data_IF_321217841375
#
_entry.id   IF_321217841375
#
_cell.length_a   1.000
_cell.length_b   1.000
_cell.length_c   1.000
_cell.angle_alpha   90.00
_cell.angle_beta   90.00
_cell.angle_gamma   90.00
#
_symmetry.space_group_name_H-M   'P 1'
#
loop_
_entity.id
_entity.type
_entity.pdbx_description
1 polymer ?
#
# COMPACT_ATOMS: atom_id res chain seq x y z
N UNK A 1 0.87 -22.75 19.91
CA UNK A 1 1.04 -21.15 20.07
C UNK A 1 2.09 -20.43 19.72
N UNK A 2 2.40 -20.50 18.20
CA UNK A 2 3.60 -19.50 17.66
C UNK A 2 3.68 -18.61 18.46
N UNK A 3 5.15 -17.66 19.04
CA UNK A 3 5.01 -16.49 19.31
C UNK A 3 5.09 -16.01 18.50
N UNK A 4 4.37 -14.87 17.83
CA UNK A 4 4.18 -13.96 16.76
C UNK A 4 5.93 -13.27 16.83
N UNK A 5 6.46 -13.06 15.92
CA UNK A 5 7.87 -12.64 15.27
C UNK A 5 7.79 -10.73 15.96
N UNK A 6 9.24 -10.57 15.96
CA UNK A 6 8.68 -8.76 16.50
C UNK A 6 8.46 -8.36 15.33
N UNK A 7 8.33 -8.54 13.93
CA UNK A 7 7.97 -8.02 12.48
C UNK A 7 5.97 -7.81 12.73
N UNK A 8 6.18 -9.05 13.63
CA UNK A 8 4.62 -9.34 13.14
C UNK A 8 3.84 -8.47 14.46
N UNK A 9 4.37 -8.46 15.31
CA UNK A 9 3.52 -7.77 16.39
C UNK A 9 4.08 -6.40 16.57
N UNK A 10 5.13 -5.99 16.03
CA UNK A 10 5.22 -4.29 14.97
C UNK A 10 4.18 -3.57 13.96
N UNK A 11 3.69 -4.81 13.43
CA UNK A 11 3.02 -4.34 12.37
C UNK A 11 1.09 -4.69 13.21
N UNK A 12 0.67 -5.28 13.98
CA UNK A 12 -0.43 -5.45 15.04
C UNK A 12 -0.52 -4.24 15.64
N UNK A 13 0.57 -3.60 16.37
CA UNK A 13 0.88 -2.47 17.33
C UNK A 13 0.47 -1.45 16.46
N UNK A 14 0.93 -1.47 14.89
CA UNK A 14 0.63 0.06 14.49
C UNK A 14 -0.58 -0.21 13.52
N UNK A 15 -1.11 -1.30 13.25
CA UNK A 15 -2.92 -1.47 12.84
C UNK A 15 -3.39 -0.87 13.90
N UNK A 16 -3.26 -1.41 14.98
CA UNK A 16 -4.45 -0.83 16.33
C UNK A 16 -3.97 0.67 16.68
N UNK A 17 -2.99 1.28 16.84
CA UNK A 17 -2.75 2.50 16.63
C UNK A 17 -3.72 3.11 15.50
N UNK A 18 -3.69 2.77 14.13
CA UNK A 18 -4.55 3.27 13.37
C UNK A 18 -5.95 3.28 13.21
N UNK A 19 -5.76 2.32 13.55
CA UNK A 19 -7.84 1.96 13.98
C UNK A 19 -8.39 2.23 14.95
N UNK A 20 -7.61 2.64 16.32
CA UNK A 20 -7.84 3.17 17.42
C UNK A 20 -8.03 4.81 17.23
N UNK A 21 -7.55 5.54 16.43
CA UNK A 21 -7.09 7.01 16.35
C UNK A 21 -8.29 7.15 14.74
N UNK A 22 -8.51 5.90 14.02
CA UNK A 22 -9.47 6.30 13.08
C UNK A 22 -10.79 6.17 14.11
N UNK A 23 -11.67 5.12 14.54
CA UNK A 23 -12.15 5.37 15.52
C UNK A 23 -12.23 5.78 16.21
N UNK A 24 -11.60 6.69 17.03
CA UNK A 24 -11.59 7.88 18.07
C UNK A 24 -12.19 9.17 16.96
N UNK A 25 -11.33 9.28 15.80
CA UNK A 25 -12.40 10.36 14.84
C UNK A 25 -13.46 10.17 14.91
N UNK A 26 -13.84 8.87 14.17
CA UNK A 26 -15.74 8.68 14.18
C UNK A 26 -16.59 8.72 15.10
N UNK A 27 -15.89 8.43 16.45
CA UNK A 27 -16.81 9.06 17.73
C UNK A 27 -16.65 10.15 17.71
N UNK A 28 -15.62 10.77 17.70
CA UNK A 28 -16.03 12.69 17.87
C UNK A 28 -17.00 13.05 16.86
N UNK A 29 -16.90 12.68 15.51
CA UNK A 29 -17.78 12.70 14.39
C UNK A 29 -19.13 12.75 14.53
N UNK A 30 -19.40 11.86 15.34
CA UNK A 30 -20.71 10.89 16.04
C UNK A 30 -21.17 11.61 17.24
N UNK A 31 -20.45 12.50 17.48
CA UNK A 31 -20.61 13.31 18.74
C UNK A 31 -20.92 14.65 18.50
N UNK A 32 -20.43 15.05 16.97
CA UNK A 32 -20.44 16.63 16.75
C UNK A 32 -19.02 17.22 16.88
N UNK A 33 -18.37 16.64 17.79
CA UNK A 33 -16.99 17.33 17.75
C UNK A 33 -16.14 17.19 16.78
N UNK A 34 -15.67 16.81 15.93
CA UNK A 34 -15.31 17.09 14.90
C UNK A 34 -15.74 17.56 13.38
N UNK A 35 -15.04 18.32 12.41
CA UNK A 35 -15.66 19.13 11.66
C UNK A 35 -15.87 17.91 10.16
N UNK A 36 -16.43 18.23 9.20
CA UNK A 36 -16.14 17.53 7.96
C UNK A 36 -15.41 18.31 7.39
N UNK A 37 -14.36 17.76 6.14
CA UNK A 37 -13.91 18.16 5.40
C UNK A 37 -13.60 17.68 4.10
N UNK A 38 -13.69 18.04 2.88
CA UNK A 38 -13.82 17.25 1.97
C UNK A 38 -14.76 15.87 1.71
N UNK A 39 -15.57 16.40 2.60
CA UNK A 39 -16.71 15.42 2.63
C UNK A 39 -16.17 13.65 3.52
N UNK A 40 -15.37 14.09 4.56
CA UNK A 40 -14.88 12.77 5.53
C UNK A 40 -14.64 13.89 7.32
N UNK A 41 -14.72 12.91 8.06
CA UNK A 41 -14.29 13.35 9.36
C UNK A 41 -12.85 14.00 9.36
N UNK A 42 -12.84 15.33 9.48
CA UNK A 42 -11.39 16.12 9.88
C UNK A 42 -10.96 16.04 11.45
N UNK A 43 -9.76 15.33 10.99
CA UNK A 43 -8.89 15.37 12.53
C UNK A 43 -9.17 16.81 13.18
N UNK A 44 -9.16 16.82 14.26
CA UNK A 44 -9.48 18.12 14.86
C UNK A 44 -7.86 18.75 15.65
N UNK A 45 -6.90 17.69 15.97
CA UNK A 45 -5.66 18.09 16.53
C UNK A 45 -4.52 18.03 15.29
N UNK A 46 -3.39 18.98 16.36
CA UNK A 46 -2.50 19.06 15.07
C UNK A 46 -1.19 18.29 15.33
N UNK A 47 -1.85 17.35 16.34
CA UNK A 47 -0.52 15.89 16.69
C UNK A 47 -1.49 14.75 16.14
N UNK A 48 -1.07 13.63 15.87
CA UNK A 48 -1.28 11.85 15.97
C UNK A 48 -0.23 11.25 16.83
N UNK A 49 -0.48 10.09 16.50
CA UNK A 49 0.61 9.27 16.79
C UNK A 49 1.33 8.34 15.69
N UNK A 50 2.21 8.87 15.52
CA UNK A 50 3.51 8.43 15.04
C UNK A 50 3.81 7.23 14.55
N UNK A 51 2.99 5.94 13.58
CA UNK A 51 3.63 4.92 13.36
C UNK A 51 4.55 4.71 13.07
N UNK A 52 5.47 5.13 11.95
CA UNK A 52 6.41 5.44 10.92
C UNK A 52 7.45 5.75 11.54
N UNK A 53 7.56 6.30 13.26
CA UNK A 53 9.10 6.26 13.75
C UNK A 53 9.45 5.01 14.51
N UNK A 54 7.85 4.36 15.03
CA UNK A 54 7.98 2.99 15.30
C UNK A 54 8.80 1.71 14.63
N UNK A 55 8.42 2.12 13.14
CA UNK A 55 9.07 1.43 12.19
C UNK A 55 10.51 1.10 12.17
N UNK A 56 11.10 2.45 11.89
CA UNK A 56 12.46 2.80 11.30
C UNK A 56 12.85 2.64 12.56
N UNK A 57 13.12 3.06 14.14
CA UNK A 57 13.82 2.39 15.33
C UNK A 57 12.74 1.08 16.23
N UNK A 58 13.48 0.36 15.89
CA UNK A 58 13.15 -0.61 17.11
C UNK A 58 13.54 -0.98 18.34
N UNK A 59 14.19 -0.14 18.73
CA UNK A 59 15.04 0.66 20.28
C UNK A 59 13.49 1.34 20.73
N UNK A 60 13.31 2.32 20.23
CA UNK A 60 11.75 2.93 20.55
C UNK A 60 10.25 1.90 20.63
N UNK A 61 10.53 1.32 19.47
CA UNK A 61 8.77 0.27 19.51
C UNK A 61 9.42 -0.49 21.04
N UNK A 62 10.46 -1.58 20.96
CA UNK A 62 10.67 -2.06 22.78
C UNK A 62 10.48 -1.32 23.73
N UNK A 63 10.82 0.17 23.70
CA UNK A 63 10.81 0.70 24.67
C UNK A 63 9.63 1.37 25.00
N UNK A 64 8.61 1.29 24.26
CA UNK A 64 6.98 2.10 24.54
C UNK A 64 6.80 0.37 24.75
N UNK A 65 7.32 -0.89 24.14
CA UNK A 65 6.31 -2.17 24.43
C UNK A 65 6.82 -2.74 26.42
N UNK A 66 7.99 -1.87 26.48
CA UNK A 66 8.82 -2.22 27.54
C UNK A 66 7.42 -1.06 29.26
N UNK A 67 7.26 -0.05 28.21
CA UNK A 67 6.46 1.12 29.09
C UNK A 67 4.94 0.80 29.28
N UNK A 68 4.21 0.43 27.74
CA UNK A 68 3.06 -0.62 28.12
C UNK A 68 3.31 -2.00 29.16
N UNK A 69 3.79 -2.46 29.17
CA UNK A 69 4.29 -4.14 30.08
C UNK A 69 4.09 -3.14 31.15
N UNK A 70 5.09 -2.12 32.05
CA UNK A 70 5.24 -1.44 33.26
C UNK A 70 3.69 -1.06 33.84
N UNK A 71 3.30 -0.38 32.50
CA UNK A 71 1.96 0.34 33.00
C UNK A 71 0.73 -0.25 33.37
N UNK A 72 0.66 -1.89 32.67
CA UNK A 72 -0.35 -3.27 32.64
C UNK A 72 -0.20 -3.35 34.06
N UNK A 73 0.91 -3.55 34.72
CA UNK A 73 1.48 -4.18 36.10
C UNK A 73 1.20 -2.84 37.23
N UNK A 74 1.38 -1.93 36.91
CA UNK A 74 1.09 -0.84 37.69
C UNK A 74 -0.52 -1.00 37.63
N UNK A 75 -1.38 -0.83 36.97
CA UNK A 75 -2.88 -1.01 36.51
C UNK A 75 -3.23 -2.29 37.81
N UNK A 76 -2.66 -3.20 37.59
CA UNK A 76 -2.90 -4.54 38.08
C UNK A 76 -2.64 -3.95 39.40
N UNK A 77 -1.25 -3.90 40.23
CA UNK A 77 -0.70 -3.24 41.15
C UNK A 77 -2.26 -2.49 42.11
N UNK A 78 -2.84 -1.04 41.05
CA UNK A 78 -4.17 -0.19 41.95
C UNK A 78 -4.82 -1.38 42.12
N UNK A 79 -5.44 -2.28 40.86
CA UNK A 79 -6.94 -3.18 41.36
C UNK A 79 -6.64 -3.72 42.37
N UNK A 80 -5.40 -4.43 42.82
CA UNK A 80 -5.18 -5.07 44.36
C UNK A 80 -5.01 -4.34 45.15
N UNK A 81 -4.36 -3.18 44.82
CA UNK A 81 -4.95 -2.42 45.67
C UNK A 81 -5.93 -1.70 46.41
N UNK A 82 -7.00 -1.70 45.78
CA UNK A 82 -8.40 -1.52 45.63
C UNK A 82 -9.41 -2.90 46.54
N UNK A 83 -8.79 -3.85 46.27
CA UNK A 83 -9.19 -5.26 46.98
C UNK A 83 -9.25 -5.68 48.05
N UNK A 84 -7.54 -5.42 48.12
CA UNK A 84 -6.86 -5.83 48.86
C UNK A 84 -6.58 -4.53 50.59
N UNK A 85 -7.30 -4.79 51.55
CA UNK A 85 -7.31 -3.43 52.39
C UNK A 85 -6.59 -3.49 53.24
N UNK A 86 -5.89 -4.83 53.90
CA UNK A 86 -4.39 -4.74 54.65
C UNK A 86 -3.29 -4.71 53.73
N UNK A 87 -3.33 -4.71 52.46
CA UNK A 87 -2.24 -4.26 51.78
C UNK A 87 -1.59 -3.38 50.75
N UNK A 88 -3.23 -2.57 50.90
CA UNK A 88 -3.48 -1.19 50.17
C UNK A 88 -2.34 -0.10 49.84
N UNK A 89 -1.73 0.19 51.23
CA UNK A 89 -0.15 1.23 51.32
C UNK A 89 0.98 0.43 50.34
N UNK A 90 1.05 -0.64 50.73
CA UNK A 90 1.93 -1.31 49.76
C UNK A 90 1.92 -1.48 48.36
N UNK A 91 0.91 -2.02 48.09
CA UNK A 91 0.34 -1.96 46.74
C UNK A 91 0.37 -0.80 45.67
N UNK A 92 -0.32 1.09 46.48
CA UNK A 92 -0.25 2.23 46.01
C UNK A 92 1.49 2.44 45.89
N UNK A 93 2.03 2.39 47.24
CA UNK A 93 3.52 3.14 47.02
C UNK A 93 4.38 1.96 45.93
N UNK A 94 4.06 0.88 45.31
CA UNK A 94 4.39 0.10 44.28
C UNK A 94 3.88 0.53 42.89
N UNK A 95 2.82 0.89 42.76
CA UNK A 95 2.24 1.36 41.67
C UNK A 95 2.87 2.94 41.39
N UNK A 96 3.39 3.74 42.49
CA UNK A 96 4.12 4.66 41.83
C UNK A 96 4.90 4.67 42.08
N UNK A 97 5.98 3.33 42.04
CA UNK A 97 7.41 3.53 42.03
C UNK A 97 7.54 3.05 40.58
N UNK A 98 6.44 1.68 40.35
CA UNK A 98 6.66 1.05 38.39
C UNK A 98 6.14 2.38 37.41
N UNK A 99 5.44 3.25 38.01
CA UNK A 99 5.08 4.46 37.02
C UNK A 99 6.27 5.52 37.32
N UNK A 100 7.12 5.74 37.88
CA UNK A 100 8.19 6.61 38.27
C UNK A 100 9.46 5.77 37.05
N UNK A 101 9.46 4.51 37.44
CA UNK A 101 10.64 3.69 36.61
C UNK A 101 10.35 3.49 35.12
N UNK A 102 9.20 3.05 34.89
CA UNK A 102 8.72 3.12 33.55
C UNK A 102 9.64 3.99 32.62
N UNK A 103 10.61 3.14 31.23
CA UNK A 103 11.20 4.27 30.52
C UNK A 103 9.98 4.02 29.44
N UNK A 104 9.44 5.79 29.68
CA UNK A 104 8.89 6.50 28.61
C UNK A 104 9.42 6.91 27.51
N UNK A 105 9.11 6.51 26.27
CA UNK A 105 10.12 7.39 25.08
C UNK A 105 10.07 8.48 24.88
N UNK A 106 10.97 9.38 24.58
CA UNK A 106 10.24 10.67 24.03
C UNK A 106 9.03 10.87 23.01
N UNK A 107 8.04 12.04 24.15
CA UNK A 107 7.13 12.26 23.13
C UNK A 107 6.88 12.48 21.86
N UNK A 108 8.45 13.26 21.44
CA UNK A 108 8.48 13.47 19.94
C UNK A 108 9.08 12.74 19.00
N UNK A 109 8.73 11.50 19.26
CA UNK A 109 9.14 10.01 18.93
C UNK A 109 7.80 9.60 19.01
N UNK A 110 6.92 9.68 19.93
CA UNK A 110 5.83 9.02 19.55
C UNK A 110 4.53 9.84 19.15
N UNK A 111 4.52 10.87 18.25
CA UNK A 111 4.09 11.67 17.94
C UNK A 111 4.28 12.10 16.60
N UNK A 112 3.40 13.09 15.41
CA UNK A 112 3.74 13.18 14.60
C UNK A 112 2.41 14.50 13.83
N UNK A 113 3.59 15.24 13.37
CA UNK A 113 2.15 16.58 12.56
C UNK A 113 1.03 15.79 12.01
N UNK A 114 -0.14 16.52 12.54
CA UNK A 114 -1.21 15.64 11.28
C UNK A 114 -1.80 16.78 10.90
N UNK A 115 -2.72 16.60 9.97
CA UNK A 115 -3.29 17.57 9.03
C UNK A 115 -5.00 16.89 9.04
N UNK A 116 -6.15 18.27 9.20
CA UNK A 116 -7.23 17.79 8.90
C UNK A 116 -7.47 16.38 8.37
N UNK A 117 -7.20 16.49 7.01
CA UNK A 117 -7.88 14.90 5.98
C UNK A 117 -6.73 14.12 6.20
N UNK A 118 -5.85 13.97 7.75
CA UNK A 118 -4.55 12.31 7.67
C UNK A 118 -5.57 10.86 7.91
N UNK A 119 -6.74 11.08 8.50
CA UNK A 119 -7.13 10.18 8.07
C UNK A 119 -8.61 9.60 6.83
N UNK A 120 -8.52 10.74 5.98
CA UNK A 120 -9.21 10.57 5.16
C UNK A 120 -8.94 9.57 4.00
N UNK A 121 -9.56 8.20 3.91
CA UNK A 121 -9.42 7.73 2.60
C UNK A 121 -9.82 7.84 1.03
N UNK A 122 -8.96 7.32 0.28
CA UNK A 122 -9.59 7.84 -1.49
C UNK A 122 -10.87 6.97 -1.48
N UNK A 123 -11.95 7.65 -2.10
CA UNK A 123 -12.80 7.06 -2.28
C UNK A 123 -12.73 6.28 -3.71
N UNK A 124 -11.50 6.19 -4.73
CA UNK A 124 -11.46 6.41 -6.17
C UNK A 124 -11.19 4.61 -6.25
N UNK A 125 -11.31 3.80 -5.26
CA UNK A 125 -10.85 2.67 -5.37
C UNK A 125 -9.67 1.80 -5.96
N UNK A 126 -8.55 2.78 -6.39
CA UNK A 126 -7.47 2.52 -7.03
C UNK A 126 -7.52 2.31 -8.48
N UNK A 127 -8.92 2.91 -9.10
CA UNK A 127 -9.52 2.51 -10.01
C UNK A 127 -8.66 2.77 -11.17
N UNK A 128 -8.61 1.45 -12.34
CA UNK A 128 -7.81 2.81 -13.89
C UNK A 128 -8.31 3.84 -14.35
N UNK A 129 -9.17 3.90 -14.43
CA UNK A 129 -9.66 5.07 -14.34
C UNK A 129 -9.34 6.26 -14.22
N UNK A 130 -9.05 6.14 -12.44
CA UNK A 130 -8.43 6.89 -11.45
C UNK A 130 -7.25 7.62 -11.80
N UNK A 131 -6.50 6.26 -12.14
CA UNK A 131 -4.93 6.55 -12.08
C UNK A 131 -4.25 6.98 -13.34
N UNK A 132 -5.20 6.82 -14.94
CA UNK A 132 -5.55 7.40 -16.32
C UNK A 132 -5.85 8.85 -15.77
N UNK A 133 -6.84 9.37 -15.19
CA UNK A 133 -7.06 10.57 -15.35
C UNK A 133 -5.78 11.17 -14.64
N UNK A 134 -5.32 10.66 -13.52
CA UNK A 134 -4.83 11.35 -12.57
C UNK A 134 -3.51 11.55 -13.15
N UNK A 135 -3.10 10.73 -13.97
CA UNK A 135 -1.56 10.38 -15.14
C UNK A 135 -2.03 12.23 -16.02
N UNK A 136 -2.96 12.65 -16.70
CA UNK A 136 -3.61 13.46 -17.44
C UNK A 136 -2.95 14.73 -16.45
N UNK A 137 -3.43 14.94 -15.10
CA UNK A 137 -3.46 16.29 -14.39
C UNK A 137 -2.28 16.30 -14.12
N UNK A 138 -1.49 15.32 -13.46
CA UNK A 138 0.05 15.19 -12.90
C UNK A 138 1.24 15.42 -14.06
N UNK A 139 0.85 15.37 -15.37
CA UNK A 139 1.74 15.64 -16.30
C UNK A 139 1.33 16.78 -16.61
N UNK A 140 0.28 17.63 -16.59
CA UNK A 140 -0.37 18.91 -16.49
C UNK A 140 0.24 19.86 -15.38
N UNK A 141 0.17 19.55 -14.09
CA UNK A 141 0.92 20.31 -13.40
C UNK A 141 1.78 20.01 -12.15
N UNK A 142 2.26 19.16 -12.21
CA UNK A 142 3.01 17.88 -11.47
C UNK A 142 4.55 17.89 -12.05
N UNK A 143 4.53 17.63 -13.40
CA UNK A 143 6.06 17.53 -13.90
C UNK A 143 6.69 18.14 -14.19
N UNK A 144 6.29 19.74 -14.38
CA UNK A 144 7.45 20.39 -14.66
C UNK A 144 8.33 20.45 -13.61
N UNK A 145 8.35 20.33 -12.10
CA UNK A 145 8.81 20.37 -10.92
C UNK A 145 8.98 18.67 -10.52
N UNK A 146 8.29 17.64 -11.05
CA UNK A 146 8.12 16.69 -9.82
C UNK A 146 9.46 15.50 -10.83
N UNK A 147 9.02 15.90 -12.47
CA UNK A 147 9.55 14.74 -13.46
C UNK A 147 8.35 13.94 -13.76
N UNK A 148 8.05 14.10 -15.38
CA UNK A 148 7.09 12.50 -15.63
C UNK A 148 7.38 11.03 -15.04
N UNK A 149 8.60 10.66 -14.41
CA UNK A 149 9.10 9.62 -13.96
C UNK A 149 9.00 9.84 -12.48
N UNK A 150 8.51 10.99 -12.05
CA UNK A 150 8.27 11.24 -10.26
C UNK A 150 9.78 11.68 -9.30
N UNK A 151 10.80 11.55 -10.25
CA UNK A 151 11.94 11.38 -9.58
C UNK A 151 12.40 12.74 -9.54
N UNK A 152 11.86 14.08 -9.42
CA UNK A 152 12.27 15.52 -9.67
C UNK A 152 13.43 15.94 -10.56
N UNK A 153 14.28 15.24 -11.08
CA UNK A 153 15.51 15.47 -11.80
C UNK A 153 14.90 16.73 -12.91
N UNK A 154 14.22 17.81 -12.61
CA UNK A 154 14.23 18.82 -13.73
C UNK A 154 14.68 20.51 -13.13
N UNK A 155 15.15 20.49 -14.95
CA UNK A 155 15.76 22.06 -14.32
C UNK A 155 15.11 23.16 -13.82
N UNK A 156 13.68 23.10 -13.64
CA UNK A 156 13.29 23.54 -12.12
C UNK A 156 13.56 23.13 -11.12
N UNK A 157 13.38 21.95 -10.65
CA UNK A 157 13.63 21.27 -9.53
C UNK A 157 15.15 21.92 -9.17
N UNK A 158 16.24 21.31 -10.10
CA UNK A 158 17.42 22.14 -9.17
C UNK A 158 17.52 23.75 -9.25
N UNK A 159 16.72 24.58 -9.11
CA UNK A 159 16.41 25.76 -9.40
C UNK A 159 16.02 26.37 -7.90
N UNK A 160 15.59 25.31 -7.36
CA UNK A 160 14.39 25.56 -5.83
C UNK A 160 14.97 25.09 -4.40
N UNK A 161 14.91 26.11 -3.73
CA UNK A 161 15.63 26.18 -2.33
C UNK A 161 15.75 24.73 -1.78
N UNK A 162 14.64 24.01 -1.89
CA UNK A 162 14.44 22.60 -1.79
C UNK A 162 13.80 21.79 -2.70
N UNK A 163 14.84 21.09 -2.82
CA UNK A 163 14.61 19.62 -4.34
C UNK A 163 12.91 19.27 -3.80
N UNK A 164 12.26 18.92 -4.72
CA UNK A 164 10.78 18.32 -4.49
C UNK A 164 11.49 16.86 -4.20
N UNK A 165 10.57 15.84 -3.70
CA UNK A 165 10.93 15.01 -3.06
C UNK A 165 10.73 13.83 -4.12
N UNK A 166 11.48 12.88 -4.27
CA UNK A 166 11.43 11.47 -5.38
C UNK A 166 10.49 10.82 -5.09
N UNK A 167 8.70 11.13 -5.85
CA UNK A 167 8.25 10.29 -5.84
C UNK A 167 8.15 8.85 -5.83
N UNK A 168 9.37 8.83 -7.01
CA UNK A 168 8.97 7.14 -7.27
C UNK A 168 9.94 6.70 -6.25
N UNK A 169 10.15 6.98 -4.99
CA UNK A 169 10.72 5.80 -4.20
C UNK A 169 9.73 5.36 -3.24
N UNK A 170 10.33 4.55 -2.60
CA UNK A 170 9.11 3.92 -1.38
C UNK A 170 8.73 4.60 -0.28
N UNK A 171 9.29 5.69 -0.02
CA UNK A 171 9.10 7.22 0.99
C UNK A 171 7.96 7.22 0.61
N UNK A 172 7.16 7.78 -0.58
CA UNK A 172 5.65 8.37 -1.38
C UNK A 172 4.35 6.77 -0.13
N UNK A 173 5.04 5.98 -0.02
CA UNK A 173 4.15 4.46 0.04
C UNK A 173 3.91 4.54 1.77
N UNK A 174 4.85 5.20 2.43
CA UNK A 174 5.00 5.48 3.90
C UNK A 174 3.96 6.73 4.08
N UNK A 175 3.35 8.01 3.11
CA UNK A 175 2.59 9.12 3.97
C UNK A 175 1.46 8.72 3.66
N UNK A 176 0.35 9.17 4.70
CA UNK A 176 -0.60 9.04 4.56
C UNK A 176 -1.33 10.02 3.71
N UNK A 177 -2.31 8.54 3.07
CA UNK A 177 -2.57 9.26 1.90
C UNK A 177 -3.55 10.70 2.12
N UNK A 178 -4.42 10.80 3.23
CA UNK A 178 -5.00 11.93 3.25
C UNK A 178 -3.96 13.25 3.86
N UNK A 179 -2.86 12.58 3.79
CA UNK A 179 -1.48 13.73 4.25
C UNK A 179 -0.99 14.16 2.73
N UNK A 180 -0.84 12.96 1.88
CA UNK A 180 -1.00 13.57 0.50
C UNK A 180 -1.63 14.56 -0.05
N UNK A 181 -3.06 14.40 0.38
CA UNK A 181 -4.42 15.13 -0.30
C UNK A 181 -4.36 16.28 -0.05
N UNK A 182 -3.93 16.69 1.65
CA UNK A 182 -3.37 18.61 2.45
C UNK A 182 -2.19 18.97 1.75
N UNK A 183 -0.99 18.34 1.05
CA UNK A 183 0.26 18.92 0.57
C UNK A 183 0.03 19.06 -0.76
N UNK A 184 -1.10 18.08 -1.59
CA UNK A 184 -1.47 18.59 -2.68
C UNK A 184 -2.54 20.09 -2.82
N UNK A 185 -3.30 19.86 -2.00
CA UNK A 185 -4.73 20.96 -1.84
C UNK A 185 -3.99 21.79 -1.22
N UNK A 186 -3.63 22.26 -0.60
CA UNK A 186 -2.82 23.32 -0.04
C UNK A 186 -1.58 23.64 0.47
N UNK A 187 -0.81 23.21 -0.84
CA UNK A 187 0.21 22.92 -0.95
C UNK A 187 1.51 22.37 0.64
N UNK A 188 2.70 22.37 0.27
CA UNK A 188 3.73 22.12 1.24
C UNK A 188 4.52 23.75 1.70
N UNK A 189 5.41 23.59 3.53
CA UNK A 189 6.15 23.65 3.71
C UNK A 189 6.93 23.31 4.45
N UNK A 190 8.44 24.15 4.28
CA UNK A 190 9.83 23.92 4.96
C UNK A 190 9.60 24.35 6.61
N UNK A 191 10.65 23.37 7.50
CA UNK A 191 10.61 24.02 8.89
C UNK A 191 10.08 24.90 9.38
N UNK A 192 10.98 26.02 9.20
CA UNK A 192 10.74 27.62 9.23
C UNK A 192 9.72 28.42 8.43
N UNK A 193 8.32 27.64 7.98
CA UNK A 193 7.14 27.45 7.66
C UNK A 193 7.26 28.14 6.36
N UNK A 194 8.27 28.49 5.41
CA UNK A 194 8.56 28.85 3.89
C UNK A 194 7.96 28.11 2.97
N UNK A 195 6.89 28.73 2.20
CA UNK A 195 6.40 27.75 1.26
C UNK A 195 7.28 27.10 0.06
N UNK A 196 6.78 25.47 0.11
CA UNK A 196 8.11 24.78 -0.95
C UNK A 196 7.27 23.85 -1.99
N UNK A 197 6.18 23.69 -2.00
CA UNK A 197 5.15 23.58 -2.83
C UNK A 197 3.82 24.50 -3.11
N UNK A 198 3.41 24.97 -4.31
CA UNK A 198 1.81 25.48 -3.99
C UNK A 198 0.59 24.34 -3.69
N UNK A 199 0.16 24.83 -2.96
CA UNK A 199 -1.40 24.39 -3.14
C UNK A 199 -2.36 24.56 -4.79
N UNK A 200 -3.11 23.49 -4.76
CA UNK A 200 -3.87 23.38 -5.56
C UNK A 200 -5.24 23.67 -5.67
N UNK A 201 -5.80 23.85 -4.60
CA UNK A 201 -7.33 24.00 -3.96
C UNK A 201 -8.16 25.14 -5.15
N UNK A 202 -7.37 25.73 -6.12
CA UNK A 202 -8.29 26.70 -6.86
C UNK A 202 -8.52 26.11 -8.31
N UNK A 203 -7.70 24.89 -8.75
CA UNK A 203 -7.34 24.35 -9.87
C UNK A 203 -7.56 22.81 -9.60
N UNK A 204 -8.23 22.10 -8.96
CA UNK A 204 -8.34 21.02 -8.61
C UNK A 204 -9.37 20.44 -7.73
N UNK A 205 -10.25 19.66 -8.20
CA UNK A 205 -10.91 19.18 -7.41
C UNK A 205 -10.95 17.96 -6.55
N UNK A 206 -11.33 17.44 -5.09
CA UNK A 206 -10.76 16.41 -4.31
C UNK A 206 -10.53 15.26 -5.32
N UNK A 207 -11.07 14.93 -6.49
CA UNK A 207 -11.39 13.83 -7.30
C UNK A 207 -10.10 13.78 -7.86
N UNK A 208 -9.71 14.89 -8.50
CA UNK A 208 -8.43 15.43 -9.56
C UNK A 208 -7.00 15.12 -8.39
N UNK A 209 -7.62 15.91 -7.01
CA UNK A 209 -6.07 15.09 -6.04
C UNK A 209 -6.13 13.83 -5.98
N UNK A 210 -7.07 13.23 -5.56
CA UNK A 210 -7.45 11.55 -4.88
C UNK A 210 -7.10 10.78 -6.41
N UNK A 211 -7.28 10.94 -7.58
CA UNK A 211 -6.81 9.92 -8.86
C UNK A 211 -5.29 10.49 -8.71
N UNK A 212 -4.39 11.87 -8.49
CA UNK A 212 -3.39 12.38 -8.71
C UNK A 212 -2.54 11.17 -7.68
N UNK A 213 -2.84 10.80 -6.82
CA UNK A 213 -2.11 9.76 -5.28
C UNK A 213 -2.23 8.67 -6.00
N UNK A 214 -3.40 8.40 -6.56
CA UNK A 214 -3.49 6.75 -7.40
C UNK A 214 -2.48 6.51 -8.51
N UNK A 215 -2.25 7.72 -9.39
CA UNK A 215 -1.51 7.44 -10.30
C UNK A 215 0.16 7.94 -9.90
N UNK A 216 0.02 8.50 -8.79
CA UNK A 216 1.77 8.44 -8.19
C UNK A 216 2.53 7.55 -7.86
N UNK A 217 1.40 6.39 -6.80
CA UNK A 217 1.70 5.18 -5.99
C UNK A 217 1.64 3.94 -7.90
N UNK A 218 0.71 4.26 -8.52
CA UNK A 218 1.08 3.82 -9.58
C UNK A 218 2.38 3.78 -10.52
N UNK A 219 2.91 5.12 -10.86
CA UNK A 219 4.14 5.59 -11.39
C UNK A 219 4.97 5.02 -10.50
N UNK A 220 4.92 5.16 -9.32
CA UNK A 220 6.37 4.55 -8.45
C UNK A 220 6.69 3.49 -8.61
N UNK A 221 5.76 2.34 -8.69
CA UNK A 221 5.82 0.81 -8.83
C UNK A 221 6.30 0.76 -10.09
N UNK A 222 6.09 1.29 -11.63
CA UNK A 222 6.27 0.93 -13.01
C UNK A 222 8.06 1.62 -12.74
N UNK A 223 7.99 3.06 -12.30
CA UNK A 223 9.39 3.18 -11.76
C UNK A 223 10.47 2.75 -11.17
N UNK A 224 10.23 2.09 -9.58
CA UNK A 224 10.61 0.58 -9.18
C UNK A 224 10.98 -0.24 -9.69
N UNK A 225 10.29 -0.84 -10.80
CA UNK A 225 10.14 -1.68 -11.40
C UNK A 225 11.46 -1.92 -12.59
N UNK A 226 11.46 -0.36 -13.20
CA UNK A 226 12.71 0.03 -14.09
C UNK A 226 13.94 0.20 -13.62
N UNK A 227 13.92 0.60 -12.67
CA UNK A 227 15.05 0.36 -11.38
C UNK A 227 15.43 -0.54 -11.06
N UNK A 228 14.73 -1.57 -10.41
CA UNK A 228 15.47 -2.50 -9.53
C UNK A 228 14.92 -3.79 -9.90
N UNK A 229 14.30 -4.20 -11.00
CA UNK A 229 13.69 -5.40 -11.31
C UNK A 229 12.42 -5.95 -10.53
N UNK A 230 11.57 -5.15 -9.51
CA UNK A 230 11.32 -5.61 -8.55
C UNK A 230 10.34 -4.58 -8.02
N UNK A 231 8.85 -5.01 -7.02
CA UNK A 231 8.32 -3.65 -6.62
C UNK A 231 8.42 -3.65 -5.30
N UNK A 232 9.13 -2.17 -4.94
CA UNK A 232 9.55 -2.03 -3.74
C UNK A 232 8.65 -2.02 -2.68
N UNK A 233 7.48 -1.71 -3.28
CA UNK A 233 5.73 -1.46 -2.37
C UNK A 233 4.93 -2.65 -2.81
N UNK A 234 3.79 -3.07 -1.78
CA UNK A 234 2.72 -3.86 -2.78
C UNK A 234 2.02 -2.84 -3.61
N UNK A 235 1.64 -3.42 -4.80
CA UNK A 235 0.47 -3.20 -5.76
C UNK A 235 -1.22 -3.71 -5.72
N UNK A 236 -1.83 -2.79 -5.93
CA UNK A 236 -3.28 -3.75 -5.75
C UNK A 236 -3.60 -4.08 -7.32
N UNK A 237 -4.05 -4.69 -8.05
CA UNK A 237 -4.81 -5.23 -9.46
C UNK A 237 -6.06 -3.50 -9.41
N UNK A 238 -5.36 -2.52 -10.22
CA UNK A 238 -6.72 -1.42 -10.06
C UNK A 238 -7.83 -1.97 -10.78
N UNK A 239 -9.12 -1.74 -10.10
CA UNK A 239 -10.34 -1.57 -10.21
C UNK A 239 -10.93 -1.57 -11.78
N UNK A 240 -11.44 -2.52 -12.06
CA UNK A 240 -11.66 -1.92 -13.72
C UNK A 240 -10.78 -2.94 -14.65
N UNK A 241 -9.57 -3.44 -14.11
CA UNK A 241 -8.51 -3.95 -14.58
C UNK A 241 -8.97 -5.84 -15.04
N UNK A 242 -9.85 -6.21 -13.75
CA UNK A 242 -10.52 -7.38 -13.64
C UNK A 242 -12.08 -7.52 -14.03
N UNK A 243 -12.66 -6.19 -14.13
CA UNK A 243 -14.41 -6.56 -14.37
C UNK A 243 -14.86 -7.37 -15.59
N UNK A 244 -15.44 -8.40 -15.50
CA UNK A 244 -16.25 -9.43 -16.66
C UNK A 244 -17.77 -9.00 -16.82
N UNK A 245 -18.18 -8.52 -17.82
CA UNK A 245 -19.48 -8.53 -17.89
C UNK A 245 -20.16 -7.78 -17.05
N UNK A 246 -19.62 -6.36 -16.22
CA UNK A 246 -19.96 -5.31 -15.45
C UNK A 246 -20.26 -6.04 -13.97
N UNK A 247 -19.51 -7.33 -13.65
CA UNK A 247 -19.09 -7.94 -12.11
C UNK A 247 -17.77 -7.03 -12.19
N UNK A 248 -17.65 -6.81 -10.83
CA UNK A 248 -16.23 -6.30 -10.11
C UNK A 248 -16.16 -7.97 -9.96
N UNK A 249 -14.41 -8.53 -10.57
CA UNK A 249 -13.99 -8.90 -9.71
C UNK A 249 -13.28 -8.52 -8.77
N UNK A 250 -13.71 -8.85 -7.52
CA UNK A 250 -13.26 -9.20 -5.97
C UNK A 250 -12.80 -10.35 -5.67
N UNK A 251 -11.15 -10.07 -5.68
CA UNK A 251 -10.20 -11.94 -5.55
C UNK A 251 -11.78 -12.91 -4.60
N UNK A 252 -12.18 -12.25 -3.61
CA UNK A 252 -12.98 -13.06 -2.66
C UNK A 252 -12.13 -14.34 -2.24
N UNK A 253 -11.16 -14.37 -2.18
CA UNK A 253 -9.69 -15.00 -1.17
C UNK A 253 -9.47 -15.81 -2.63
N UNK A 254 -9.98 -15.54 -4.32
CA UNK A 254 -9.44 -16.79 -5.37
C UNK A 254 -8.21 -15.48 -6.26
N UNK A 255 -7.28 -15.91 -6.51
CA UNK A 255 -5.96 -15.34 -7.40
C UNK A 255 -6.74 -14.92 -8.44
N UNK A 256 -6.06 -13.90 -9.07
CA UNK A 256 -6.61 -13.23 -10.17
C UNK A 256 -5.25 -13.16 -11.33
N UNK A 257 -5.81 -13.84 -12.35
CA UNK A 257 -4.51 -13.92 -13.77
C UNK A 257 -4.96 -13.22 -14.53
N UNK A 258 -4.00 -11.70 -14.84
CA UNK A 258 -4.41 -11.42 -15.83
C UNK A 258 -3.57 -11.19 -17.14
N UNK A 259 -4.07 -11.72 -18.34
CA UNK A 259 -3.89 -11.96 -19.45
C UNK A 259 -3.95 -10.55 -20.21
N UNK A 260 -2.26 -9.98 -20.80
CA UNK A 260 -2.47 -9.19 -21.51
C UNK A 260 -2.25 -9.25 -23.12
N UNK A 261 -3.72 -9.10 -24.05
CA UNK A 261 -3.55 -9.77 -25.19
C UNK A 261 -3.52 -8.50 -26.21
N UNK A 262 -2.87 -8.74 -27.35
CA UNK A 262 -3.52 -7.46 -28.59
C UNK A 262 -4.07 -8.19 -29.50
N UNK A 263 -5.13 -7.50 -29.76
CA UNK A 263 -5.90 -8.22 -31.28
C UNK A 263 -4.64 -7.98 -32.71
N UNK A 264 -3.29 -7.46 -32.23
CA UNK A 264 -2.68 -7.38 -33.70
C UNK A 264 -1.66 -8.26 -33.54
N UNK A 265 -1.33 -8.91 -32.30
CA UNK A 265 -0.25 -9.84 -31.63
C UNK A 265 -1.01 -11.21 -31.32
N UNK A 266 -1.78 -12.08 -31.69
CA UNK A 266 -2.32 -13.17 -30.98
C UNK A 266 -1.01 -13.86 -30.09
N UNK A 267 -1.17 -14.13 -29.16
CA UNK A 267 -0.38 -14.58 -28.20
C UNK A 267 -1.17 -16.60 -28.17
N UNK A 268 -0.22 -17.55 -27.58
CA UNK A 268 -0.71 -18.27 -27.25
C UNK A 268 -1.61 -18.15 -26.38
N UNK A 269 -2.66 -18.37 -25.91
CA UNK A 269 -3.59 -18.25 -24.74
C UNK A 269 -3.60 -19.67 -24.06
N UNK A 270 -2.68 -19.12 -22.89
CA UNK A 270 -2.33 -20.33 -21.71
C UNK A 270 -3.49 -21.06 -21.18
N UNK A 271 -3.29 -22.46 -21.26
CA UNK A 271 -4.42 -23.68 -20.47
C UNK A 271 -4.64 -22.65 -18.89
N UNK A 272 -6.49 -22.91 -18.94
CA UNK A 272 -6.63 -22.24 -17.49
C UNK A 272 -6.78 -23.32 -16.18
N UNK A 273 -6.30 -22.64 -14.74
CA UNK A 273 -5.74 -23.35 -14.06
C UNK A 273 -7.03 -23.39 -13.04
N UNK A 274 -7.75 -23.66 -12.22
CA UNK A 274 -9.10 -24.32 -11.92
C UNK A 274 -8.93 -23.76 -10.05
N UNK A 275 -7.60 -23.06 -9.77
CA UNK A 275 -7.18 -22.02 -8.16
C UNK A 275 -6.86 -20.84 -8.68
N UNK A 276 -7.53 -20.31 -9.71
CA UNK A 276 -6.88 -19.54 -10.91
C UNK A 276 -7.92 -18.86 -11.51
N UNK A 277 -8.37 -17.65 -11.04
CA UNK A 277 -9.11 -16.91 -12.15
C UNK A 277 -8.82 -16.37 -13.66
N UNK A 278 -8.93 -16.74 -14.26
CA UNK A 278 -8.40 -16.04 -15.40
C UNK A 278 -8.89 -14.91 -16.41
N UNK A 279 -8.69 -14.09 -16.21
CA UNK A 279 -9.33 -12.39 -17.07
C UNK A 279 -7.95 -11.74 -18.39
N UNK A 280 -9.03 -12.58 -19.48
CA UNK A 280 -7.93 -11.59 -20.64
C UNK A 280 -8.00 -10.20 -20.55
N UNK A 281 -7.50 -9.13 -20.53
CA UNK A 281 -7.49 -7.69 -20.93
C UNK A 281 -7.17 -7.66 -22.63
N UNK A 282 -7.92 -7.40 -22.90
CA UNK A 282 -7.55 -6.59 -24.69
C UNK A 282 -7.30 -5.32 -25.22
N UNK A 283 -6.64 -5.35 -25.98
CA UNK A 283 -6.26 -3.92 -26.64
C UNK A 283 -7.03 -3.77 -27.60
N UNK A 284 -7.87 -4.57 -27.96
CA UNK A 284 -8.50 -4.25 -29.25
C UNK A 284 -9.94 -5.32 -29.32
N UNK A 285 -10.35 -5.67 -30.82
CA UNK A 285 -11.42 -7.17 -31.11
C UNK A 285 -10.18 -8.31 -30.79
N UNK A 286 -10.69 -8.76 -29.90
CA UNK A 286 -10.15 -10.16 -29.66
C UNK A 286 -10.62 -11.34 -30.10
N UNK A 287 -11.46 -12.12 -30.62
CA UNK A 287 -11.60 -13.81 -30.83
C UNK A 287 -11.08 -14.64 -29.91
N UNK A 288 -11.78 -15.25 -29.01
CA UNK A 288 -11.17 -16.31 -28.43
C UNK A 288 -11.32 -17.44 -29.37
N UNK A 289 -10.53 -18.43 -28.38
CA UNK A 289 -11.55 -19.92 -29.15
C UNK A 289 -12.67 -20.22 -28.81
N UNK A 290 -13.09 -20.90 -29.85
CA UNK A 290 -14.06 -21.99 -29.31
C UNK A 290 -14.20 -22.50 -28.00
N UNK A 291 -15.18 -22.85 -26.70
CA UNK A 291 -14.42 -23.49 -25.47
C UNK A 291 -14.36 -25.02 -26.06
N UNK A 292 -13.12 -25.79 -25.75
CA UNK A 292 -12.68 -26.79 -25.84
C UNK A 292 -13.59 -27.87 -25.11
N UNK A 293 -14.39 -28.98 -25.57
CA UNK A 293 -14.97 -29.37 -24.41
C UNK A 293 -14.34 -30.31 -23.98
N UNK A 294 -14.07 -29.82 -22.24
CA UNK A 294 -12.83 -30.63 -21.09
C UNK A 294 -11.51 -29.54 -21.05
N UNK A 295 -11.59 -28.21 -22.16
CA UNK A 295 -10.35 -27.38 -21.33
C UNK A 295 -10.84 -26.62 -20.69
N UNK A 296 -10.53 -26.29 -19.88
CA UNK A 296 -10.82 -25.20 -18.87
C UNK A 296 -10.93 -23.61 -19.76
N UNK A 297 -12.30 -23.06 -19.79
CA UNK A 297 -12.62 -22.15 -20.62
C UNK A 297 -12.03 -20.75 -19.66
N UNK A 298 -11.30 -19.65 -20.10
CA UNK A 298 -11.07 -18.97 -19.84
C UNK A 298 -12.27 -18.03 -19.51
N UNK A 299 -12.14 -17.58 -17.92
CA UNK A 299 -13.50 -16.88 -17.39
C UNK A 299 -13.84 -15.50 -17.65
N UNK A 300 -13.09 -14.93 -18.50
CA UNK A 300 -13.73 -13.53 -18.82
C UNK A 300 -12.49 -12.73 -20.16
N UNK A 301 -13.10 -11.93 -20.92
CA UNK A 301 -12.92 -10.73 -21.06
C UNK A 301 -13.38 -9.50 -21.14
N UNK A 302 -11.91 -8.65 -20.86
CA UNK A 302 -12.01 -7.30 -20.87
C UNK A 302 -11.73 -6.40 -21.71
N UNK A 303 -12.35 -4.91 -22.03
CA UNK A 303 -11.89 -4.73 -23.06
C UNK A 303 -11.96 -2.75 -22.74
N UNK A 304 -10.95 -2.67 -20.87
CA UNK A 304 -11.03 -1.52 -20.49
C UNK A 304 -9.91 -0.68 -21.35
N UNK A 305 -9.78 0.23 -21.79
CA UNK A 305 -8.78 0.69 -22.39
C UNK A 305 -7.90 1.73 -20.81
N UNK A 306 -8.57 2.09 -20.09
CA UNK A 306 -8.14 2.45 -18.68
C UNK A 306 -7.23 1.68 -17.72
N UNK A 307 -7.84 0.37 -17.89
CA UNK A 307 -7.08 -1.10 -17.19
C UNK A 307 -5.75 -1.08 -18.39
N UNK A 308 -6.33 -1.14 -19.32
CA UNK A 308 -4.85 -1.55 -20.27
C UNK A 308 -3.58 -0.58 -19.83
N UNK A 309 -4.24 0.99 -19.91
CA UNK A 309 -3.05 1.99 -20.05
C UNK A 309 -2.37 2.12 -17.94
N UNK A 310 -3.27 1.53 -17.13
CA UNK A 310 -2.84 2.00 -15.93
C UNK A 310 -2.31 0.10 -15.59
N UNK A 311 -2.30 -0.43 -16.31
CA UNK A 311 -1.19 -1.86 -16.35
C UNK A 311 0.24 -1.46 -16.73
N UNK A 312 0.15 -0.55 -18.10
CA UNK A 312 1.31 -0.07 -18.82
C UNK A 312 2.18 0.69 -17.71
N UNK A 313 1.63 1.44 -17.07
CA UNK A 313 1.98 2.30 -15.84
C UNK A 313 2.29 1.70 -15.02
N UNK A 314 1.71 0.30 -14.47
CA UNK A 314 2.31 -0.34 -12.85
C UNK A 314 3.32 -1.02 -13.47
N UNK A 315 3.43 -1.75 -14.64
CA UNK A 315 4.34 -2.70 -14.81
C UNK A 315 5.69 -1.70 -15.38
N UNK A 316 5.47 -0.44 -16.06
CA UNK A 316 6.90 0.32 -16.41
C UNK A 316 6.91 -0.37 -17.79
N UNK A 317 5.87 -1.05 -18.29
CA UNK A 317 5.95 -1.68 -19.85
C UNK A 317 5.21 -0.61 -20.88
N UNK A 318 6.32 -0.07 -22.06
CA UNK A 318 5.16 0.62 -22.35
C UNK A 318 3.82 -0.35 -23.37
N UNK A 319 2.69 0.97 -23.93
CA UNK A 319 1.47 0.23 -23.90
C UNK A 319 1.52 -1.11 -25.21
N UNK A 320 2.35 -0.58 -26.02
CA UNK A 320 2.40 -1.29 -27.58
C UNK A 320 3.41 -2.64 -27.40
N UNK A 321 4.11 -2.25 -26.06
CA UNK A 321 4.63 -4.06 -25.67
C UNK A 321 4.11 -4.49 -24.26
N UNK A 322 2.97 -4.12 -24.07
CA UNK A 322 2.41 -4.95 -23.21
C UNK A 322 1.84 -5.92 -23.33
N UNK A 323 1.29 -6.20 -24.33
CA UNK A 323 0.54 -7.60 -25.13
C UNK A 323 1.77 -8.99 -24.72
N UNK A 324 1.25 -10.04 -24.41
CA UNK A 324 1.53 -11.09 -24.00
C UNK A 324 2.02 -10.94 -22.76
N UNK A 325 2.06 -9.93 -21.83
CA UNK A 325 2.42 -9.78 -19.96
C UNK A 325 1.29 -10.60 -19.51
N UNK A 326 1.76 -11.44 -18.79
CA UNK A 326 0.69 -12.08 -17.85
C UNK A 326 1.06 -11.79 -16.32
N UNK A 327 -0.07 -11.19 -15.09
CA UNK A 327 -0.23 -10.85 -13.98
C UNK A 327 -0.65 -11.88 -12.88
N UNK A 328 -0.15 -12.09 -11.90
CA UNK A 328 -0.91 -12.97 -11.10
C UNK A 328 -0.61 -12.15 -9.51
N UNK A 329 -2.46 -12.02 -9.23
CA UNK A 329 -2.46 -11.32 -8.01
C UNK A 329 -2.46 -12.61 -6.52
N UNK A 330 -2.66 -12.31 -5.47
CA UNK A 330 -2.71 -13.28 -3.98
C UNK A 330 -4.51 -13.19 -3.90
N UNK A 331 -4.44 -13.88 -2.44
CA UNK A 331 -5.90 -13.83 -2.60
C UNK A 331 -6.74 -12.58 -1.65
N UNK A 332 -5.77 -11.73 -1.43
CA UNK A 332 -6.05 -10.60 -0.77
C UNK A 332 -6.24 -9.23 -2.13
N UNK A 333 -5.90 -9.27 -3.52
CA UNK A 333 -5.89 -8.62 -4.78
C UNK A 333 -4.76 -8.09 -5.16
N UNK A 334 -3.84 -8.40 -3.59
CA UNK A 334 -2.14 -7.63 -4.62
C UNK A 334 -1.56 -8.36 -6.03
N UNK A 335 -1.19 -7.71 -6.54
CA UNK A 335 -0.08 -8.15 -7.77
C UNK A 335 1.24 -8.26 -7.28
N UNK A 336 1.44 -9.84 -7.13
CA UNK A 336 2.59 -10.45 -6.84
C UNK A 336 3.63 -10.95 -7.71
N UNK A 337 3.62 -11.58 -8.92
CA UNK A 337 4.06 -11.91 -10.02
C UNK A 337 3.65 -11.04 -11.61
N UNK A 338 4.82 -11.68 -12.29
CA UNK A 338 4.54 -10.90 -13.23
C UNK A 338 5.62 -11.91 -14.78
N UNK A 339 5.24 -11.91 -15.31
CA UNK A 339 5.50 -13.15 -16.84
C UNK A 339 5.78 -12.41 -18.06
N UNK A 340 6.82 -11.65 -18.31
CA UNK A 340 7.33 -10.77 -19.82
C UNK A 340 6.76 -11.51 -20.91
N UNK A 341 6.35 -11.02 -21.75
CA UNK A 341 6.27 -11.19 -23.48
C UNK A 341 6.98 -12.51 -23.68
N UNK A 342 8.52 -12.09 -23.63
CA UNK A 342 9.60 -13.03 -24.35
C UNK A 342 9.45 -14.48 -23.24
N UNK A 343 8.75 -14.35 -22.17
CA UNK A 343 9.19 -15.58 -21.39
C UNK A 343 7.67 -16.34 -21.70
N UNK A 344 6.33 -15.92 -22.22
CA UNK A 344 4.69 -16.26 -21.99
C UNK A 344 4.80 -17.64 -21.72
N UNK A 345 5.57 -18.19 -22.54
CA UNK A 345 5.32 -19.46 -22.91
C UNK A 345 6.56 -20.64 -22.24
N UNK A 346 6.69 -20.18 -21.47
CA UNK A 346 7.75 -20.92 -20.31
C UNK A 346 7.00 -21.11 -18.98
N UNK A 347 7.80 -22.33 -18.38
CA UNK A 347 6.66 -22.32 -16.46
C UNK A 347 6.99 -21.24 -15.94
N UNK A 348 6.06 -20.73 -15.04
CA UNK A 348 6.37 -20.26 -13.95
C UNK A 348 7.66 -20.84 -12.58
N UNK A 349 8.09 -19.89 -12.58
CA UNK A 349 9.09 -19.67 -11.68
C UNK A 349 9.30 -18.73 -10.60
N UNK A 350 9.82 -18.87 -9.33
CA UNK A 350 9.99 -17.87 -8.21
C UNK A 350 10.51 -16.82 -8.62
N UNK A 351 11.51 -16.52 -9.63
CA UNK A 351 12.16 -15.08 -10.19
C UNK A 351 10.89 -14.09 -10.98
N UNK A 352 9.78 -14.88 -11.39
CA UNK A 352 8.51 -14.18 -11.45
C UNK A 352 8.00 -13.19 -10.72
N UNK A 353 8.28 -13.26 -8.86
CA UNK A 353 7.57 -12.73 -7.88
C UNK A 353 8.60 -11.12 -8.04
N UNK A 354 7.23 -10.10 -7.93
CA UNK A 354 7.85 -8.93 -7.95
C UNK A 354 7.85 -8.06 -6.73
N UNK A 355 7.43 -8.62 -5.76
CA UNK A 355 7.19 -7.82 -3.87
C UNK A 355 7.51 -9.19 -3.08
N UNK A 356 8.97 -8.91 -3.19
CA UNK A 356 8.91 -10.58 -1.70
C UNK A 356 9.25 -9.41 -0.32
N UNK A 357 9.05 -10.46 0.53
CA UNK A 357 9.83 -9.72 1.70
C UNK A 357 11.57 -9.46 2.03
N UNK A 358 12.27 -8.87 2.02
CA UNK A 358 13.23 -8.64 2.81
C UNK A 358 13.73 -9.17 3.74
N UNK A 359 13.88 -10.85 3.29
CA UNK A 359 14.52 -11.86 3.79
C UNK A 359 15.76 -11.58 3.78
N UNK A 360 16.59 -11.88 5.30
CA UNK A 360 18.24 -11.64 5.14
C UNK A 360 18.62 -13.42 4.58
N UNK A 361 19.49 -13.41 3.88
CA UNK A 361 19.83 -14.12 2.70
C UNK A 361 19.91 -15.48 3.29
N UNK A 362 18.71 -16.46 3.66
CA UNK A 362 18.76 -17.99 3.83
C UNK A 362 18.53 -18.62 2.59
N UNK A 363 19.75 -18.22 1.60
CA UNK A 363 19.73 -19.46 0.55
C UNK A 363 19.34 -21.01 1.16
N UNK A 364 18.59 -21.47 1.19
CA UNK A 364 18.09 -22.56 1.17
C UNK A 364 17.16 -23.73 2.02
N UNK A 365 16.13 -23.20 1.14
CA UNK A 365 15.41 -24.34 0.14
C UNK A 365 14.31 -24.42 -0.17
N UNK A 366 14.84 -24.55 -1.15
CA UNK A 366 14.01 -24.87 -2.33
C UNK A 366 12.72 -25.81 -2.36
N UNK A 367 11.79 -25.56 -2.39
CA UNK A 367 10.89 -26.23 -1.96
C UNK A 367 10.63 -26.88 -3.74
N UNK A 368 10.60 -28.75 -3.56
CA UNK A 368 10.79 -29.41 -4.37
C UNK A 368 9.17 -29.36 -5.93
N UNK A 369 8.73 -28.46 -6.02
CA UNK A 369 7.67 -27.54 -7.11
C UNK A 369 8.09 -26.79 -7.53
N UNK A 370 7.72 -27.24 -8.80
CA UNK A 370 8.32 -26.19 -9.98
C UNK A 370 7.06 -25.65 -10.34
N UNK A 371 7.18 -24.39 -11.64
CA UNK A 371 6.24 -24.10 -12.34
C UNK A 371 5.26 -23.40 -11.54
N UNK A 372 3.88 -23.13 -11.54
CA UNK A 372 3.22 -22.21 -10.97
C UNK A 372 2.56 -22.46 -9.62
N UNK A 373 2.80 -23.74 -9.05
CA UNK A 373 2.50 -24.56 -8.25
C UNK A 373 3.89 -23.89 -7.10
N UNK A 374 5.03 -23.82 -7.71
CA UNK A 374 6.12 -23.53 -6.46
C UNK A 374 6.00 -21.85 -6.57
N UNK A 375 5.38 -20.96 -7.39
CA UNK A 375 4.97 -19.59 -7.28
C UNK A 375 4.17 -19.36 -6.23
N UNK A 376 2.97 -19.96 -6.16
CA UNK A 376 2.16 -20.32 -5.29
C UNK A 376 2.26 -20.22 -4.26
N UNK A 377 3.19 -21.23 -4.10
CA UNK A 377 3.67 -21.50 -2.52
C UNK A 377 4.63 -20.55 -2.35
N UNK A 378 5.31 -19.85 -2.89
CA UNK A 378 6.45 -18.97 -2.62
C UNK A 378 5.55 -17.88 -2.36
N UNK A 379 4.21 -17.52 -2.94
CA UNK A 379 3.82 -16.47 -2.49
C UNK A 379 3.04 -16.08 -1.26
N UNK A 380 2.16 -17.55 -0.57
CA UNK A 380 1.44 -17.70 0.37
C UNK A 380 2.37 -17.85 1.51
N UNK A 381 3.50 -18.45 1.15
CA UNK A 381 4.74 -18.18 2.72
C UNK A 381 5.34 -16.70 2.83
N UNK A 382 5.11 -16.17 1.30
CA UNK A 382 5.43 -14.42 1.95
C UNK A 382 4.29 -13.24 1.96
N UNK A 383 2.78 -14.00 2.60
CA UNK A 383 1.79 -12.77 2.84
C UNK A 383 2.11 -11.37 2.34
N UNK A 384 1.34 -11.12 1.98
CA UNK A 384 1.69 -8.75 1.89
C UNK A 384 0.75 -8.73 2.74
N UNK A 385 0.83 -7.87 3.71
CA UNK A 385 0.20 -7.81 5.47
C UNK A 385 0.43 -5.85 4.74
N UNK A 386 0.27 -4.87 3.73
CA UNK A 386 0.03 -3.58 3.97
C UNK A 386 -0.07 -3.14 4.80
N UNK A 387 0.44 -2.44 6.05
CA UNK A 387 -0.04 -1.49 6.96
C UNK A 387 0.95 -0.05 7.13
N UNK A 388 0.11 0.25 6.54
CA UNK A 388 1.00 2.29 6.53
C UNK A 388 1.72 2.39 7.28
N UNK A 389 2.58 2.76 6.81
CA UNK A 389 4.00 3.14 8.03
C UNK A 389 4.21 1.42 8.67
N UNK A 390 3.93 0.53 8.42
CA UNK A 390 4.05 -1.19 9.24
C UNK A 390 5.06 -1.66 7.69
N UNK A 391 5.56 -3.25 8.29
CA UNK A 391 6.20 -3.64 7.37
C UNK A 391 5.32 -4.47 6.53
N UNK A 392 5.76 -4.64 4.98
CA UNK A 392 5.10 -4.84 3.54
C UNK A 392 4.39 -6.33 3.68
N UNK A 393 5.33 -7.35 4.35
CA UNK A 393 5.09 -8.23 4.60
C UNK A 393 5.02 -8.76 5.98
N UNK A 394 4.21 -10.04 6.07
CA UNK A 394 4.29 -10.38 7.21
C UNK A 394 5.49 -11.78 7.11
N UNK A 395 6.11 -12.34 8.43
CA UNK A 395 6.55 -13.60 8.52
C UNK A 395 5.70 -14.76 9.05
N UNK A 396 5.74 -16.06 8.30
CA UNK A 396 4.81 -16.89 8.08
C UNK A 396 5.24 -17.68 9.61
#
# INVERSE_FOLDING_TARGET
MNLLSLSDWINLLLGAIQVLQDGFLHALAALGLAQTSHGQPAWPFAERLSGDVLLIDRSIARQLLSALGFSAVALLALVIALAWRRGRVVMLLATVAIVFFTPWPDRHLLVAPAEPTSFHTSPTGFSAAAIVHGRQVYEQRCASCHAIDGKGDTPLALSLPVSPPNLASGLLWRRADGELFWKIAYGARDRHGAATMPGFTRQLTDNDVWALIDFMKANAAGASIRAIGSWDQPVALPTGAGDCNKQAIHSNGQRVRVILASARQPAALPLDDPRLRSVILADGALKLPAPQAGAPAIDCLSRSKDAWQALSIITGIDSDQLAGTQLLTDRDGWLRARKLPADSNGAWSESDILCRAPTEMEAGKSNKSSGLDGLIAAMDAEPVRFIKGGFVHATP
#
